data_IF_701514094537
#
_entry.id   IF_701514094537
#
_cell.length_a   1.000
_cell.length_b   1.000
_cell.length_c   1.000
_cell.angle_alpha   90.00
_cell.angle_beta   90.00
_cell.angle_gamma   90.00
#
_symmetry.space_group_name_H-M   'P 1'
#
loop_
_entity.id
_entity.type
_entity.pdbx_description
1 polymer ?
#
# COMPACT_ATOMS: atom_id res chain seq x y z
N UNK A 1 -75.50 -21.09 24.67
CA UNK A 1 -74.24 -20.00 24.40
C UNK A 1 -73.29 -20.42 25.49
N UNK A 2 -72.18 -21.03 24.98
CA UNK A 2 -71.30 -21.67 26.13
C UNK A 2 -70.37 -20.09 26.46
N UNK A 3 -70.40 -20.63 27.40
CA UNK A 3 -68.83 -19.37 28.52
C UNK A 3 -67.78 -19.91 28.22
N UNK A 4 -67.44 -20.54 27.83
CA UNK A 4 -66.12 -21.02 27.22
C UNK A 4 -65.84 -19.91 26.13
N UNK A 5 -66.52 -19.98 24.86
CA UNK A 5 -66.56 -18.86 24.17
C UNK A 5 -66.16 -17.65 24.19
N UNK A 6 -67.13 -16.99 25.34
CA UNK A 6 -67.22 -15.46 25.99
C UNK A 6 -66.11 -15.44 26.51
N UNK A 7 -65.40 -15.90 27.04
CA UNK A 7 -64.05 -16.31 28.26
C UNK A 7 -62.71 -15.83 27.08
N UNK A 8 -62.48 -16.99 25.89
CA UNK A 8 -61.71 -17.02 25.13
C UNK A 8 -61.73 -15.44 24.65
N UNK A 9 -62.92 -15.14 23.47
CA UNK A 9 -63.00 -13.65 22.91
C UNK A 9 -61.96 -12.69 24.06
N UNK A 10 -62.78 -12.60 24.81
CA UNK A 10 -62.40 -11.52 26.15
C UNK A 10 -60.64 -11.92 26.17
N UNK A 11 -59.98 -12.71 26.76
CA UNK A 11 -58.80 -12.50 26.76
C UNK A 11 -57.93 -12.38 25.26
N UNK A 12 -58.26 -12.57 24.01
CA UNK A 12 -57.79 -12.11 23.07
C UNK A 12 -57.65 -10.89 22.71
N UNK A 13 -58.84 -10.26 23.37
CA UNK A 13 -58.96 -8.58 23.06
C UNK A 13 -58.19 -8.12 24.73
N UNK A 14 -58.03 -8.90 25.39
CA UNK A 14 -57.03 -8.00 26.13
C UNK A 14 -55.36 -8.24 26.02
N UNK A 15 -54.92 -9.33 24.98
CA UNK A 15 -53.37 -9.45 24.54
C UNK A 15 -53.30 -8.76 23.37
N UNK A 16 -54.21 -8.19 22.59
CA UNK A 16 -53.96 -7.47 21.44
C UNK A 16 -53.68 -6.00 21.73
N UNK A 17 -54.20 -5.44 23.01
CA UNK A 17 -53.95 -3.79 23.37
C UNK A 17 -52.99 -4.12 24.54
N UNK A 18 -51.87 -4.70 24.87
CA UNK A 18 -50.77 -5.29 25.36
C UNK A 18 -49.15 -5.69 24.48
N UNK A 19 -49.96 -6.08 23.43
CA UNK A 19 -48.66 -6.01 22.09
C UNK A 19 -48.01 -4.64 22.14
N UNK A 20 -46.93 -4.30 22.65
CA UNK A 20 -46.02 -3.12 22.84
C UNK A 20 -46.08 -2.76 21.60
N UNK A 21 -45.77 -1.55 21.85
CA UNK A 21 -45.58 -0.90 20.40
C UNK A 21 -44.38 -0.36 20.37
N UNK A 22 -43.84 -1.91 19.42
CA UNK A 22 -42.14 -1.62 19.40
C UNK A 22 -41.77 -0.13 18.36
N UNK A 23 -40.87 0.80 19.17
CA UNK A 23 -40.34 1.80 18.43
C UNK A 23 -39.90 1.52 17.17
N UNK A 24 -41.27 2.42 16.43
CA UNK A 24 -40.71 2.40 14.86
C UNK A 24 -39.27 2.42 14.29
N UNK A 25 -38.60 1.14 13.96
CA UNK A 25 -37.12 1.21 13.71
C UNK A 25 -37.26 0.88 12.37
N UNK A 26 -37.23 2.55 11.61
CA UNK A 26 -37.60 2.57 10.41
C UNK A 26 -35.93 1.89 9.85
N UNK A 27 -36.27 1.48 8.98
CA UNK A 27 -35.28 0.70 8.51
C UNK A 27 -33.92 1.27 7.75
N UNK A 28 -32.19 1.33 8.44
CA UNK A 28 -31.62 2.36 8.04
C UNK A 28 -31.90 2.76 6.95
N UNK A 29 -32.29 4.10 6.61
CA UNK A 29 -31.89 4.42 5.57
C UNK A 29 -31.22 4.58 4.82
N UNK A 30 -30.92 4.22 3.57
CA UNK A 30 -28.95 3.96 2.87
C UNK A 30 -28.68 5.31 3.10
N UNK A 31 -27.39 5.52 3.56
CA UNK A 31 -26.64 6.60 4.62
C UNK A 31 -26.29 7.27 3.24
N UNK A 32 -26.34 8.01 2.23
CA UNK A 32 -25.54 9.21 1.64
C UNK A 32 -24.04 9.23 1.70
N UNK A 33 -23.10 8.95 0.84
CA UNK A 33 -21.71 9.17 1.00
C UNK A 33 -21.31 10.53 1.22
N UNK A 34 -20.48 10.37 2.14
CA UNK A 34 -19.59 12.02 2.99
C UNK A 34 -19.91 11.77 4.27
N UNK A 35 -19.48 12.92 5.19
CA UNK A 35 -19.61 13.56 6.32
C UNK A 35 -20.53 14.69 6.15
N UNK A 36 -21.37 14.46 7.44
CA UNK A 36 -21.62 16.14 8.16
C UNK A 36 -20.57 16.91 8.34
N UNK A 37 -20.45 18.28 7.95
CA UNK A 37 -19.61 19.60 8.50
C UNK A 37 -19.94 19.55 9.84
N UNK A 38 -18.38 20.11 10.68
CA UNK A 38 -18.22 20.19 11.94
C UNK A 38 -19.54 21.73 12.14
N UNK A 39 -20.62 21.53 12.57
CA UNK A 39 -20.96 22.92 13.49
C UNK A 39 -20.55 23.43 14.61
N UNK A 40 -19.83 24.76 14.37
CA UNK A 40 -19.68 25.36 15.40
C UNK A 40 -20.68 26.24 16.02
N UNK A 41 -21.46 26.30 15.83
CA UNK A 41 -22.96 27.02 16.28
C UNK A 41 -23.13 26.51 17.27
N UNK A 42 -23.08 27.28 18.79
CA UNK A 42 -23.88 27.35 19.95
C UNK A 42 -25.03 27.71 20.11
N UNK A 43 -25.96 26.86 20.60
CA UNK A 43 -27.38 26.59 20.57
C UNK A 43 -27.54 26.40 21.96
N UNK A 44 -29.09 26.79 22.16
CA UNK A 44 -29.35 26.36 23.74
C UNK A 44 -29.94 24.85 23.14
N UNK A 45 -30.29 23.70 24.38
CA UNK A 45 -30.42 22.23 23.70
C UNK A 45 -31.77 21.57 23.96
N UNK A 46 -32.35 23.19 23.80
CA UNK A 46 -34.29 22.26 24.15
C UNK A 46 -34.25 22.10 22.25
N UNK A 47 -35.11 20.68 22.48
CA UNK A 47 -35.62 19.87 20.82
C UNK A 47 -36.92 20.16 21.48
N UNK A 48 -37.32 21.20 19.90
CA UNK A 48 -38.25 21.87 19.46
C UNK A 48 -38.60 21.08 18.46
N UNK A 49 -39.59 20.65 18.05
CA UNK A 49 -40.11 20.21 16.43
C UNK A 49 -39.92 20.98 15.53
N UNK A 50 -40.25 21.91 15.53
CA UNK A 50 -39.71 23.30 14.41
C UNK A 50 -38.45 23.21 14.23
N UNK A 51 -37.12 22.64 14.69
CA UNK A 51 -36.06 22.81 14.95
C UNK A 51 -35.82 21.52 13.84
N UNK A 52 -36.23 20.54 13.81
CA UNK A 52 -36.26 19.15 12.61
C UNK A 52 -36.73 19.29 11.36
N UNK A 53 -35.54 20.01 10.64
CA UNK A 53 -35.69 19.60 9.01
C UNK A 53 -35.61 18.61 8.04
N UNK A 54 -34.90 17.38 8.90
CA UNK A 54 -34.98 16.48 8.04
C UNK A 54 -34.83 15.57 9.05
N UNK A 55 -34.88 14.18 9.45
CA UNK A 55 -35.07 12.96 10.32
C UNK A 55 -34.21 12.09 9.39
N UNK A 56 -33.56 12.06 8.24
CA UNK A 56 -32.58 11.01 7.56
C UNK A 56 -31.85 11.55 5.98
N UNK A 57 -31.22 10.92 5.42
CA UNK A 57 -30.53 11.47 4.30
C UNK A 57 -31.57 11.51 3.50
N UNK A 58 -32.43 10.34 3.24
CA UNK A 58 -33.65 10.43 2.07
C UNK A 58 -33.89 11.51 2.12
N UNK A 59 -34.01 12.40 3.42
CA UNK A 59 -35.46 13.32 3.36
C UNK A 59 -34.73 14.74 2.33
N UNK A 60 -33.29 14.42 2.04
CA UNK A 60 -32.84 15.69 1.73
C UNK A 60 -32.91 15.67 -0.24
N UNK A 61 -32.51 16.64 -0.91
CA UNK A 61 -32.84 16.75 -2.16
C UNK A 61 -31.28 16.13 -2.60
N UNK A 62 -30.96 15.55 -3.79
CA UNK A 62 -29.60 14.91 -4.39
C UNK A 62 -28.73 14.46 -3.47
N UNK A 63 -27.42 14.99 -3.56
CA UNK A 63 -25.98 14.50 -2.89
C UNK A 63 -26.62 14.83 -1.45
N UNK A 64 -27.04 15.74 -0.82
CA UNK A 64 -27.37 16.22 0.56
C UNK A 64 -27.47 15.35 1.85
N UNK A 65 -26.86 15.23 2.67
CA UNK A 65 -27.06 14.67 4.15
C UNK A 65 -27.67 15.55 5.08
N UNK A 66 -28.84 14.64 5.80
CA UNK A 66 -29.35 15.05 7.38
C UNK A 66 -28.45 15.47 7.85
N UNK A 67 -27.90 16.55 8.46
CA UNK A 67 -26.69 16.64 9.65
C UNK A 67 -27.31 17.84 10.85
N UNK A 68 -26.80 17.39 12.46
CA UNK A 68 -27.39 18.40 13.19
C UNK A 68 -26.66 19.55 12.75
N UNK A 69 -26.73 20.36 13.52
CA UNK A 69 -25.98 21.98 13.67
C UNK A 69 -26.68 22.30 15.10
N UNK A 70 -25.40 22.72 15.96
CA UNK A 70 -25.72 23.07 17.00
C UNK A 70 -26.30 22.05 18.33
N UNK A 71 -26.98 22.32 19.22
CA UNK A 71 -27.41 21.46 20.67
C UNK A 71 -29.26 20.92 19.95
N UNK A 72 -29.25 20.08 20.58
CA UNK A 72 -30.98 19.95 20.92
C UNK A 72 -30.77 19.07 19.00
N UNK A 73 -32.10 18.81 18.88
CA UNK A 73 -32.23 18.18 17.77
C UNK A 73 -32.58 18.51 16.47
N UNK A 74 -32.10 19.71 16.42
CA UNK A 74 -31.40 20.94 15.01
C UNK A 74 -30.91 20.04 14.12
N UNK A 75 -31.74 19.66 13.39
CA UNK A 75 -30.88 19.18 11.92
C UNK A 75 -31.46 20.04 10.55
N UNK A 76 -30.52 19.85 9.32
CA UNK A 76 -30.87 20.27 8.48
C UNK A 76 -30.34 19.34 7.31
N UNK A 77 -30.86 19.78 6.03
CA UNK A 77 -30.26 19.42 4.34
C UNK A 77 -29.00 20.15 4.18
N UNK A 78 -27.95 19.54 4.41
CA UNK A 78 -26.54 19.94 3.57
C UNK A 78 -25.65 19.32 3.56
N UNK A 79 -24.76 20.14 2.00
CA UNK A 79 -23.54 18.93 1.12
C UNK A 79 -22.91 18.60 2.55
N UNK A 80 -22.58 16.84 1.75
CA UNK A 80 -21.33 16.87 3.02
C UNK A 80 -20.34 17.70 2.52
N UNK A 81 -20.19 17.60 4.16
CA UNK A 81 -17.96 18.12 4.29
C UNK A 81 -17.63 17.09 3.67
N UNK A 82 -16.21 17.44 2.81
CA UNK A 82 -15.28 16.41 1.84
C UNK A 82 -15.45 16.25 0.85
N UNK A 83 -15.45 17.33 -0.12
CA UNK A 83 -15.22 16.74 -2.03
C UNK A 83 -15.33 15.31 -1.42
N UNK A 84 -15.70 14.39 -2.43
CA UNK A 84 -15.52 13.22 -2.65
C UNK A 84 -14.06 12.84 -3.47
N UNK A 85 -13.17 12.79 -2.27
CA UNK A 85 -11.88 12.55 -3.02
C UNK A 85 -11.30 11.12 -3.83
N UNK A 86 -11.22 11.94 -5.07
CA UNK A 86 -11.13 11.37 -6.36
C UNK A 86 -10.05 10.64 -6.28
N UNK A 87 -9.18 11.25 -5.17
CA UNK A 87 -7.57 10.55 -4.92
C UNK A 87 -7.69 9.88 -3.39
N UNK A 88 -6.66 8.96 -3.10
CA UNK A 88 -6.28 8.91 -2.10
C UNK A 88 -4.85 9.27 -1.46
N UNK A 89 -4.75 9.48 -0.52
CA UNK A 89 -3.08 10.55 -0.50
C UNK A 89 -2.45 8.93 0.24
N UNK A 90 -1.15 8.33 0.34
CA UNK A 90 -0.74 7.27 0.38
C UNK A 90 0.89 7.56 0.57
N UNK A 91 1.72 7.93 1.60
CA UNK A 91 3.09 8.54 1.40
C UNK A 91 3.26 9.19 0.69
N UNK A 92 2.33 10.18 1.04
CA UNK A 92 3.00 11.52 0.32
C UNK A 92 2.36 11.80 -1.41
N UNK A 93 2.18 10.65 -1.79
CA UNK A 93 1.58 10.35 -3.75
C UNK A 93 0.34 10.18 -3.12
N UNK A 94 -0.57 11.28 -4.64
CA UNK A 94 -1.22 11.35 -5.06
C UNK A 94 -2.02 9.41 -5.64
N UNK A 95 -2.88 9.26 -5.41
CA UNK A 95 -3.38 7.66 -6.51
C UNK A 95 -4.89 8.14 -6.89
N UNK A 96 -5.45 7.84 -7.89
CA UNK A 96 -6.52 7.89 -8.03
C UNK A 96 -7.66 6.74 -7.98
N UNK A 97 -8.91 6.91 -7.22
CA UNK A 97 -9.60 5.82 -7.20
C UNK A 97 -9.61 4.86 -7.99
N UNK A 98 -10.06 3.48 -7.61
CA UNK A 98 -9.55 2.26 -8.71
C UNK A 98 -8.17 1.86 -8.86
N UNK A 99 -6.90 2.75 -8.43
CA UNK A 99 -5.84 2.46 -8.88
C UNK A 99 -4.77 1.52 -7.52
N UNK A 100 -4.56 0.91 -8.17
CA UNK A 100 -3.37 -0.29 -7.82
C UNK A 100 -2.02 0.16 -7.36
N UNK A 101 -1.44 0.19 -6.21
CA UNK A 101 0.35 0.60 -6.02
C UNK A 101 0.78 -0.68 -5.28
N UNK A 102 2.13 -0.34 -5.30
CA UNK A 102 2.99 -0.81 -3.91
C UNK A 102 2.81 0.04 -2.53
N UNK A 103 2.45 -0.90 -1.59
CA UNK A 103 2.87 -0.25 -0.02
C UNK A 103 4.37 -0.22 0.39
N UNK A 104 4.35 0.62 1.22
CA UNK A 104 5.72 1.32 2.00
C UNK A 104 6.64 0.05 2.37
N UNK A 105 6.43 -0.96 2.95
CA UNK A 105 6.79 -2.39 3.10
C UNK A 105 7.46 -3.06 1.78
N UNK A 106 7.15 -2.37 0.54
CA UNK A 106 7.62 -3.47 -0.22
C UNK A 106 7.31 -4.91 -1.16
N UNK A 107 6.00 -5.28 0.04
CA UNK A 107 5.70 -6.95 -0.32
C UNK A 107 4.37 -6.73 -0.63
N UNK A 108 3.52 -5.87 0.18
CA UNK A 108 2.12 -5.63 0.05
C UNK A 108 1.42 -4.57 -1.22
N UNK A 109 0.71 -4.75 -1.47
CA UNK A 109 -0.17 -4.53 -2.80
C UNK A 109 -1.45 -3.21 -2.00
N UNK A 110 -1.12 -1.89 -1.96
CA UNK A 110 -2.77 -1.27 -2.04
C UNK A 110 -3.48 -0.95 -3.08
N UNK A 111 -4.92 -0.43 -2.61
CA UNK A 111 -5.87 0.25 -3.56
C UNK A 111 -6.36 1.57 -3.39
N UNK A 112 -6.15 2.11 -3.75
CA UNK A 112 -7.16 3.27 -4.17
C UNK A 112 -8.52 3.16 -3.85
N UNK A 113 -9.53 3.39 -2.54
CA UNK A 113 -10.62 2.89 -2.72
C UNK A 113 -11.57 4.63 -2.53
N UNK A 114 -13.02 4.32 -2.27
CA UNK A 114 -14.21 5.44 -2.55
C UNK A 114 -13.45 6.42 -1.12
N UNK A 115 -13.67 7.36 -1.41
CA UNK A 115 -13.42 8.79 -0.56
C UNK A 115 -12.01 8.69 0.08
N UNK A 116 -10.98 7.94 -0.80
CA UNK A 116 -9.50 8.28 -0.15
C UNK A 116 -9.47 7.69 0.54
N UNK A 117 -9.75 6.74 0.89
CA UNK A 117 -9.47 5.27 1.92
C UNK A 117 -7.96 4.24 0.86
N UNK A 118 -7.27 4.12 1.89
CA UNK A 118 -6.46 3.10 0.94
C UNK A 118 -6.31 1.87 1.61
N UNK A 119 -6.74 0.46 1.36
CA UNK A 119 -6.79 -0.70 1.36
C UNK A 119 -5.24 -1.32 0.69
N UNK A 120 -4.49 -2.20 2.04
CA UNK A 120 -3.81 -3.09 1.91
C UNK A 120 -3.84 -4.38 1.61
N UNK A 121 -3.29 -5.31 1.14
CA UNK A 121 -2.93 -6.50 1.36
C UNK A 121 -2.21 -6.87 2.31
N UNK A 122 -2.12 -8.16 3.53
CA UNK A 122 -1.86 -8.12 4.77
C UNK A 122 -1.31 -9.13 4.55
N UNK A 123 -0.35 -9.41 3.73
CA UNK A 123 0.87 -10.75 3.41
C UNK A 123 1.63 -10.97 4.55
N UNK A 124 2.03 -11.85 5.35
CA UNK A 124 3.05 -11.85 6.34
C UNK A 124 4.05 -11.49 4.96
N UNK A 125 5.24 -10.57 5.29
CA UNK A 125 5.95 -10.22 4.49
C UNK A 125 7.00 -11.04 5.25
N UNK A 126 7.71 -11.85 4.18
CA UNK A 126 8.57 -13.09 4.86
C UNK A 126 9.89 -12.10 5.02
N UNK A 127 10.03 -11.84 6.75
CA UNK A 127 11.42 -11.46 6.67
C UNK A 127 12.89 -11.80 5.96
N UNK A 128 12.96 -10.87 5.72
CA UNK A 128 14.40 -10.93 4.59
C UNK A 128 14.19 -10.99 2.96
N UNK A 129 12.88 -10.69 2.48
CA UNK A 129 12.66 -10.94 0.61
C UNK A 129 12.41 -9.33 0.70
N UNK A 130 13.00 -8.51 0.03
CA UNK A 130 12.33 -7.05 -0.36
C UNK A 130 12.01 -7.49 -2.08
N UNK A 131 11.80 -8.07 -2.55
CA UNK A 131 11.68 -8.38 -3.78
C UNK A 131 10.65 -9.68 -3.84
N UNK A 132 9.04 -9.68 -4.70
CA UNK A 132 8.75 -10.40 -4.90
C UNK A 132 9.49 -10.94 -6.16
N UNK A 133 9.78 -12.65 -6.79
CA UNK A 133 10.26 -13.42 -7.82
C UNK A 133 11.83 -13.36 -8.11
N UNK A 134 12.64 -12.52 -6.80
CA UNK A 134 14.01 -12.91 -6.73
C UNK A 134 14.49 -12.09 -7.92
N UNK A 135 14.35 -10.97 -8.26
CA UNK A 135 14.90 -9.89 -9.60
C UNK A 135 15.71 -9.24 -8.99
N UNK A 136 16.59 -8.76 -9.38
CA UNK A 136 17.87 -7.36 -9.36
C UNK A 136 17.30 -6.30 -8.49
N UNK A 137 17.65 -6.02 -7.17
CA UNK A 137 17.46 -4.64 -6.41
C UNK A 137 18.17 -3.35 -7.27
N UNK A 138 17.42 -2.88 -7.86
CA UNK A 138 17.45 -1.31 -7.97
C UNK A 138 17.54 -0.17 -6.55
N UNK A 139 18.12 0.70 -6.47
CA UNK A 139 17.68 2.22 -5.38
C UNK A 139 17.33 3.23 -6.12
N UNK A 140 15.82 3.27 -5.93
CA UNK A 140 15.18 4.61 -6.55
C UNK A 140 15.07 5.59 -5.17
N UNK A 141 15.78 6.83 -5.36
CA UNK A 141 15.80 8.02 -4.26
C UNK A 141 14.28 7.79 -4.24
N UNK A 142 13.43 8.20 -3.44
CA UNK A 142 12.07 8.98 -2.81
C UNK A 142 12.33 9.34 -1.31
N UNK A 143 12.23 11.20 -1.63
CA UNK A 143 11.75 11.56 -0.54
C UNK A 143 13.04 11.25 0.70
N UNK A 144 14.71 11.31 0.10
CA UNK A 144 15.46 11.10 0.80
C UNK A 144 15.78 9.92 1.54
N UNK A 145 15.48 9.09 1.19
CA UNK A 145 15.54 7.47 1.58
C UNK A 145 15.70 6.60 0.54
N UNK A 146 16.49 5.36 0.31
CA UNK A 146 16.63 4.95 -0.34
C UNK A 146 15.42 3.56 -0.61
N UNK A 147 14.37 3.71 -1.14
CA UNK A 147 13.58 2.90 -1.41
C UNK A 147 13.98 1.49 -2.48
N UNK A 148 14.12 0.20 -2.28
CA UNK A 148 14.25 -1.18 -2.93
C UNK A 148 13.46 -0.97 -4.34
N UNK A 149 14.05 -0.48 -5.42
CA UNK A 149 13.01 -1.02 -6.62
C UNK A 149 13.18 -2.52 -7.15
N UNK A 150 12.17 -3.62 -7.64
CA UNK A 150 12.93 -4.24 -7.83
C UNK A 150 12.44 -4.68 -9.26
N UNK A 151 13.95 -5.04 -9.86
CA UNK A 151 13.72 -5.58 -11.12
C UNK A 151 12.71 -6.78 -11.79
N UNK A 152 12.34 -7.48 -12.93
CA UNK A 152 12.46 -8.79 -13.14
C UNK A 152 13.35 -9.53 -13.18
N UNK A 153 13.53 -10.87 -12.54
CA UNK A 153 14.41 -11.41 -12.78
C UNK A 153 14.43 -11.48 -14.46
N UNK A 154 15.89 -11.77 -14.99
CA UNK A 154 16.29 -12.08 -16.45
C UNK A 154 16.24 -13.83 -17.11
N UNK A 155 15.82 -14.46 -16.04
CA UNK A 155 15.18 -16.00 -16.21
C UNK A 155 14.82 -16.67 -15.23
N UNK A 156 14.37 -17.67 -15.47
CA UNK A 156 14.14 -18.59 -14.29
C UNK A 156 15.08 -19.03 -13.06
N UNK A 157 15.26 -18.51 -11.94
CA UNK A 157 15.95 -18.42 -10.69
C UNK A 157 16.12 -19.61 -10.44
N UNK A 158 17.28 -20.38 -10.03
CA UNK A 158 17.49 -21.81 -9.96
C UNK A 158 18.60 -21.87 -8.36
N UNK A 159 19.13 -21.03 -7.66
CA UNK A 159 20.12 -20.95 -6.45
C UNK A 159 19.82 -19.49 -6.20
N UNK A 160 19.82 -19.54 -4.97
CA UNK A 160 20.02 -18.35 -4.15
C UNK A 160 20.64 -18.83 -2.72
N UNK A 161 21.68 -18.06 -2.78
CA UNK A 161 22.64 -18.01 -1.16
C UNK A 161 22.82 -16.83 -0.36
N UNK A 162 22.41 -16.43 1.06
CA UNK A 162 22.79 -15.63 2.01
C UNK A 162 24.44 -15.58 1.94
N UNK A 163 24.62 -14.14 2.21
CA UNK A 163 26.10 -13.79 2.18
C UNK A 163 26.06 -12.61 3.27
N UNK A 164 27.10 -12.78 4.06
CA UNK A 164 27.29 -11.65 5.21
C UNK A 164 28.58 -10.89 4.24
N UNK A 165 28.33 -9.28 4.27
CA UNK A 165 28.89 -8.47 3.45
C UNK A 165 29.13 -7.39 4.96
N UNK A 166 30.56 -7.02 4.60
CA UNK A 166 30.26 -5.65 5.97
C UNK A 166 30.78 -4.42 4.85
N UNK A 167 29.40 -3.23 5.08
CA UNK A 167 29.48 -2.33 4.05
C UNK A 167 30.42 -0.95 4.22
N UNK A 168 30.96 -0.77 5.12
CA UNK A 168 32.12 -0.41 5.56
C UNK A 168 33.29 -1.13 4.55
N UNK A 169 33.32 -1.86 4.07
CA UNK A 169 34.64 -2.46 3.67
C UNK A 169 34.38 -1.73 2.07
N UNK A 170 35.56 -0.91 1.68
CA UNK A 170 35.93 -0.10 0.50
C UNK A 170 36.15 -1.20 -0.66
N UNK A 171 35.44 -2.41 -0.51
CA UNK A 171 35.59 -2.82 -2.39
C UNK A 171 33.75 -3.28 -2.06
N UNK A 172 33.09 -3.18 -3.31
CA UNK A 172 31.49 -3.90 -3.84
C UNK A 172 31.51 -4.98 -3.62
N UNK A 173 30.96 -5.52 -3.01
CA UNK A 173 30.82 -6.85 -3.27
C UNK A 173 29.91 -7.58 -4.38
N UNK A 174 30.45 -8.41 -4.76
CA UNK A 174 30.08 -9.06 -6.09
C UNK A 174 29.62 -10.42 -5.77
N UNK A 175 28.27 -11.02 -6.14
CA UNK A 175 27.81 -12.35 -6.01
C UNK A 175 28.45 -13.40 -6.97
N UNK A 176 28.82 -14.37 -6.35
CA UNK A 176 29.44 -15.44 -6.76
C UNK A 176 29.04 -16.45 -8.53
N UNK A 177 29.75 -16.71 -9.45
CA UNK A 177 28.79 -17.37 -10.10
C UNK A 177 28.13 -16.70 -11.36
N UNK A 178 28.39 -15.41 -11.85
CA UNK A 178 27.61 -14.45 -12.37
C UNK A 178 26.21 -14.01 -11.85
N UNK A 179 26.18 -14.62 -10.46
CA UNK A 179 24.94 -13.91 -9.57
C UNK A 179 24.45 -12.46 -9.85
N UNK A 180 23.36 -12.41 -9.02
CA UNK A 180 23.14 -10.89 -9.22
C UNK A 180 22.76 -10.98 -7.83
N UNK A 181 22.74 -9.52 -6.58
CA UNK A 181 22.15 -9.44 -5.81
C UNK A 181 20.51 -9.04 -6.05
N UNK A 182 19.68 -10.08 -5.18
CA UNK A 182 18.41 -10.15 -5.53
C UNK A 182 17.73 -9.61 -4.25
N UNK A 183 18.18 -9.78 -2.98
CA UNK A 183 17.38 -9.28 -1.86
C UNK A 183 18.86 -8.89 -0.75
N UNK A 184 18.35 -8.58 0.22
CA UNK A 184 19.51 -8.26 1.71
C UNK A 184 18.44 -8.17 2.74
N UNK A 185 19.31 -8.03 3.78
CA UNK A 185 18.07 -7.60 5.00
C UNK A 185 18.20 -6.15 5.35
N UNK A 186 17.94 -5.73 6.36
CA UNK A 186 17.76 -4.30 6.64
C UNK A 186 19.30 -3.78 6.40
N UNK A 187 18.86 -3.15 5.45
CA UNK A 187 20.64 -2.52 6.00
C UNK A 187 20.93 -1.75 6.70
N UNK A 188 22.21 -2.01 7.68
CA UNK A 188 22.21 -2.10 9.34
C UNK A 188 21.98 -1.07 9.72
N UNK A 189 21.35 -1.63 10.71
CA UNK A 189 20.95 -0.45 11.96
C UNK A 189 22.79 -0.86 12.91
N UNK A 190 23.44 -2.10 12.54
CA UNK A 190 24.22 -2.26 13.44
C UNK A 190 25.69 -1.72 13.54
N UNK A 191 26.18 -1.54 14.55
CA UNK A 191 27.39 -0.72 14.80
C UNK A 191 28.64 -1.28 13.71
N UNK A 192 28.49 -2.43 13.67
CA UNK A 192 29.53 -2.83 12.66
C UNK A 192 29.68 -3.10 11.51
N UNK A 193 28.80 -2.56 10.68
CA UNK A 193 28.12 -2.48 8.88
C UNK A 193 27.75 -3.73 8.29
N UNK A 194 27.13 -4.81 9.18
CA UNK A 194 27.33 -5.82 8.43
C UNK A 194 25.63 -6.47 7.88
N UNK A 195 25.73 -6.93 7.09
CA UNK A 195 24.38 -7.00 5.83
C UNK A 195 24.15 -8.43 5.46
N UNK A 196 23.15 -9.05 5.36
CA UNK A 196 22.85 -10.64 4.65
C UNK A 196 22.45 -9.81 2.81
N UNK A 197 23.46 -10.37 2.38
CA UNK A 197 23.12 -10.13 1.21
C UNK A 197 22.47 -11.25 0.57
N UNK A 198 21.56 -11.39 -0.41
CA UNK A 198 20.80 -12.37 -0.68
C UNK A 198 21.61 -12.31 -2.69
N UNK A 199 22.19 -13.30 -3.15
CA UNK A 199 22.45 -13.60 -4.23
C UNK A 199 21.72 -14.96 -5.06
N UNK A 200 21.34 -14.00 -6.19
CA UNK A 200 20.71 -15.37 -7.02
C UNK A 200 21.12 -15.75 -8.60
N UNK A 201 20.90 -16.41 -8.65
CA UNK A 201 21.44 -16.73 -10.41
C UNK A 201 20.15 -17.45 -11.39
N UNK A 202 20.30 -16.46 -12.58
CA UNK A 202 19.42 -16.87 -13.58
C UNK A 202 19.52 -17.70 -14.48
N UNK A 203 18.90 -18.91 -15.06
CA UNK A 203 19.03 -20.01 -15.51
C UNK A 203 19.08 -19.89 -17.42
N UNK A 204 19.80 -19.86 -18.24
CA UNK A 204 19.44 -20.08 -19.37
C UNK A 204 20.18 -18.46 -20.03
N UNK A 205 20.50 -17.58 -18.65
CA UNK A 205 21.06 -16.26 -19.41
C UNK A 205 22.85 -16.00 -18.44
N UNK A 206 23.59 -15.40 -19.30
CA UNK A 206 25.15 -15.11 -18.23
C UNK A 206 25.05 -14.17 -18.66
N UNK A 207 26.55 -13.28 -18.38
CA UNK A 207 26.98 -11.79 -19.00
C UNK A 207 28.38 -11.95 -18.87
N UNK A 208 28.93 -11.12 -19.76
CA UNK A 208 30.69 -10.67 -20.04
C UNK A 208 30.91 -9.46 -18.63
N UNK A 209 31.92 -9.85 -17.83
CA UNK A 209 32.44 -8.62 -16.73
C UNK A 209 32.93 -7.72 -17.31
N UNK A 210 33.21 -7.90 -19.23
CA UNK A 210 34.04 -7.06 -19.80
C UNK A 210 32.95 -5.78 -20.63
N UNK A 211 31.75 -6.21 -20.19
CA UNK A 211 30.49 -5.28 -20.71
C UNK A 211 30.11 -4.78 -20.04
N UNK A 212 30.06 -5.18 -18.99
CA UNK A 212 29.84 -4.22 -17.58
C UNK A 212 29.70 -2.90 -16.96
N UNK A 213 29.07 -2.16 -17.31
CA UNK A 213 28.98 -0.36 -16.92
C UNK A 213 29.05 -0.54 -15.26
N UNK A 214 30.07 -0.25 -14.36
CA UNK A 214 30.05 0.47 -13.06
C UNK A 214 30.25 1.81 -12.80
N UNK A 215 29.26 2.09 -12.04
CA UNK A 215 28.53 3.66 -11.91
C UNK A 215 28.79 3.67 -9.57
N UNK A 216 29.10 5.00 -9.39
CA UNK A 216 29.22 5.34 -8.24
C UNK A 216 27.79 6.23 -7.74
N UNK A 217 26.56 5.93 -7.35
CA UNK A 217 25.43 6.53 -6.95
C UNK A 217 25.76 7.17 -5.61
N UNK A 218 25.54 8.33 -5.37
CA UNK A 218 25.02 8.76 -4.25
C UNK A 218 23.47 8.94 -4.18
N UNK A 219 23.22 9.25 -3.13
CA UNK A 219 21.27 9.24 -2.79
C UNK A 219 21.16 10.57 -2.83
N UNK A 220 20.42 10.76 -4.21
CA UNK A 220 20.75 12.28 -4.59
C UNK A 220 18.88 12.48 -5.70
N UNK A 221 17.81 13.22 -4.86
CA UNK A 221 16.69 13.31 -5.36
C UNK A 221 16.54 13.58 -6.85
N UNK A 222 17.21 14.04 -7.55
CA UNK A 222 17.49 14.46 -8.80
C UNK A 222 18.18 13.16 -9.79
N UNK A 223 18.61 12.27 -9.02
CA UNK A 223 19.07 11.42 -9.87
C UNK A 223 18.35 10.63 -11.11
N UNK A 224 18.09 10.51 -11.87
CA UNK A 224 17.23 9.73 -12.96
C UNK A 224 18.00 8.27 -12.90
N UNK A 225 17.00 6.97 -12.78
CA UNK A 225 17.67 5.99 -13.34
C UNK A 225 18.65 5.60 -14.59
N UNK A 226 19.61 5.65 -15.01
CA UNK A 226 20.59 5.40 -15.98
C UNK A 226 20.05 3.93 -16.68
N UNK A 227 19.31 2.98 -16.31
CA UNK A 227 19.27 1.80 -16.45
C UNK A 227 18.99 1.69 -18.04
N UNK A 228 20.17 1.41 -18.91
CA UNK A 228 20.10 1.24 -20.31
C UNK A 228 19.38 0.14 -20.97
N UNK A 229 18.26 -0.23 -21.88
CA UNK A 229 17.53 -0.77 -22.07
C UNK A 229 18.43 -1.92 -22.73
N UNK A 230 17.87 -3.14 -21.90
CA UNK A 230 18.60 -4.36 -21.80
C UNK A 230 20.04 -4.35 -21.17
N UNK A 231 20.01 -3.88 -20.70
CA UNK A 231 21.37 -3.89 -19.14
C UNK A 231 20.12 -4.06 -17.61
N UNK A 232 20.96 -5.20 -17.22
CA UNK A 232 20.11 -5.37 -15.67
C UNK A 232 21.31 -5.44 -14.66
N UNK A 233 20.81 -4.86 -13.78
CA UNK A 233 21.70 -4.47 -12.20
C UNK A 233 22.32 -6.03 -11.82
N UNK A 234 23.94 -6.61 -11.88
CA UNK A 234 24.04 -7.63 -11.41
C UNK A 234 24.55 -6.94 -9.63
N UNK A 235 25.11 -6.12 -9.59
CA UNK A 235 25.31 -5.84 -8.24
C UNK A 235 24.80 -4.51 -7.92
N UNK A 236 24.68 -4.04 -6.67
CA UNK A 236 23.97 -2.81 -5.99
C UNK A 236 24.58 -3.04 -4.46
N UNK A 237 25.43 -2.79 -4.29
CA UNK A 237 26.29 -3.15 -2.37
C UNK A 237 26.26 -1.49 -2.28
N UNK A 238 25.61 -1.64 -0.55
CA UNK A 238 25.25 -0.27 0.00
C UNK A 238 27.09 0.14 0.62
N UNK A 239 27.00 1.24 0.25
CA UNK A 239 28.47 1.86 1.35
C UNK A 239 27.91 2.81 2.01
N UNK A 240 28.84 2.84 3.19
CA UNK A 240 28.53 3.88 4.03
C UNK A 240 29.41 5.04 3.72
N UNK A 241 29.26 5.78 3.44
CA UNK A 241 29.89 7.25 3.68
C UNK A 241 29.94 8.22 4.87
N UNK A 242 30.36 9.05 4.33
CA UNK A 242 30.44 10.17 5.98
C UNK A 242 29.74 10.62 6.09
N UNK A 243 29.09 11.54 7.04
CA UNK A 243 28.13 11.82 7.82
C UNK A 243 26.91 11.13 8.02
N UNK A 244 27.02 9.75 8.13
CA UNK A 244 25.91 8.60 8.03
C UNK A 244 24.76 8.20 6.70
N UNK A 245 25.68 8.54 5.51
CA UNK A 245 25.08 8.83 4.42
C UNK A 245 25.21 7.66 3.50
N UNK A 246 24.32 6.87 2.85
CA UNK A 246 24.79 5.86 2.33
C UNK A 246 24.51 5.86 0.51
N UNK A 247 25.77 5.63 0.12
CA UNK A 247 25.84 5.38 -1.66
C UNK A 247 25.45 3.84 -2.05
N UNK A 248 25.53 3.93 -3.41
CA UNK A 248 25.25 2.62 -3.89
C UNK A 248 26.64 1.93 -5.03
N UNK A 249 27.02 1.23 -5.01
CA UNK A 249 28.22 0.96 -5.85
C UNK A 249 27.12 -0.42 -6.96
N UNK A 250 26.96 0.47 -8.36
CA UNK A 250 26.17 -0.21 -8.83
C UNK A 250 26.82 -0.77 -9.96
N UNK A 251 26.36 -2.10 -10.52
CA UNK A 251 27.54 -2.81 -11.74
C UNK A 251 25.89 -3.46 -12.73
N UNK A 252 26.01 -2.70 -13.85
CA UNK A 252 24.81 -2.84 -14.84
C UNK A 252 25.95 -3.71 -16.17
N UNK A 253 24.85 -5.35 -16.14
CA UNK A 253 25.82 -5.82 -17.36
C UNK A 253 24.39 -6.12 -18.03
N UNK A 254 24.70 -6.77 -19.60
CA UNK A 254 24.01 -7.01 -20.49
C UNK A 254 23.91 -8.83 -20.27
N UNK A 255 22.69 -8.92 -20.55
CA UNK A 255 22.38 -10.58 -20.41
C UNK A 255 22.28 -11.13 -21.48
N UNK A 256 22.92 -11.90 -21.89
CA UNK A 256 22.53 -12.66 -22.92
C UNK A 256 22.33 -14.78 -22.39
N UNK A 257 21.16 -14.66 -23.56
CA UNK A 257 21.04 -15.98 -23.85
C UNK A 257 22.12 -16.92 -23.77
N UNK A 258 22.38 -18.16 -23.08
CA UNK A 258 23.34 -19.03 -22.59
C UNK A 258 23.43 -20.21 -24.07
N UNK A 259 21.94 -19.77 -24.94
CA UNK A 259 22.00 -20.82 -26.74
C UNK A 259 22.88 -20.04 -27.35
N UNK A 260 23.53 -19.00 -27.54
CA UNK A 260 24.46 -18.68 -28.47
C UNK A 260 26.24 -18.63 -28.54
N UNK A 261 26.57 -18.87 -27.83
CA UNK A 261 27.64 -19.79 -27.18
C UNK A 261 28.46 -20.56 -27.57
N UNK A 262 27.56 -22.13 -27.97
CA UNK A 262 28.39 -22.93 -28.86
C UNK A 262 28.29 -22.43 -29.93
N UNK A 263 28.03 -21.69 -30.70
CA UNK A 263 28.43 -20.85 -32.27
C UNK A 263 29.58 -20.43 -32.22
N UNK A 264 30.18 -19.84 -31.30
CA UNK A 264 31.71 -18.97 -31.42
C UNK A 264 32.90 -20.04 -31.24
N UNK A 265 32.63 -21.26 -30.62
CA UNK A 265 33.53 -22.22 -30.26
C UNK A 265 33.05 -23.36 -31.71
N UNK A 266 32.86 -22.99 -32.85
CA UNK A 266 32.88 -24.14 -34.10
C UNK A 266 33.05 -23.23 -35.00
N UNK A 267 34.33 -22.73 -35.17
CA UNK A 267 35.19 -22.35 -35.85
C UNK A 267 36.82 -22.82 -35.71
#
# INVERSE_FOLDING_TARGET
MNLAFTVILFVTSVLATYASRRPNYRPVGKQKPGRCPVSNIITTCDCRPENIKCRGDQDCPGVQKCCSFGCGCRTRCVNPAGRPRKVCRYNIKLYRVGQRFPATDGCNTCRCGAQGRVTCSKRKCATGNFCDREGPISFRPRYGKSIPNCLRAPGPVKRHKFINININKSVPYRCPGKGYVCGYSRVPRDKQGNVLVKCCTAQGVSYDDSECVRYFRIESPKSLSPTKPGYFLVGSTPYCLSKNKIGFFNVECRFRKVKDQQKKYRR
#
